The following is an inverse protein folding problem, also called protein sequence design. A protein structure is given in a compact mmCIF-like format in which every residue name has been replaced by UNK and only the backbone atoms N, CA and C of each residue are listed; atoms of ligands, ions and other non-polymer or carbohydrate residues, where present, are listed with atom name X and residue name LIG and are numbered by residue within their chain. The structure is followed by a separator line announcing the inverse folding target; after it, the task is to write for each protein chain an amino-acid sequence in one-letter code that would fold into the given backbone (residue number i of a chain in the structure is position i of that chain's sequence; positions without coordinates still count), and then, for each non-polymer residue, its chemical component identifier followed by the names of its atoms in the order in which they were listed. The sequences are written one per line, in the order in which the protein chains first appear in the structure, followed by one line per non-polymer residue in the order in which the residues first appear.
data_IF_215070103160
#
_entry.id   IF_215070103160
#
_cell.length_a   1.000
_cell.length_b   1.000
_cell.length_c   1.000
_cell.angle_alpha   90.00
_cell.angle_beta   90.00
_cell.angle_gamma   90.00
#
_symmetry.space_group_name_H-M   'P 1'
#
loop_
_entity.id
_entity.type
_entity.pdbx_description
1 polymer ?
#
# COMPACT_ATOMS: atom_id res chain seq x y z
N UNK A 1 3.13 1.57 -7.63
CA UNK A 1 4.44 1.91 -8.49
C UNK A 1 5.24 2.36 -7.08
N UNK A 2 4.99 3.80 -5.83
CA UNK A 2 5.55 4.14 -5.03
C UNK A 2 6.39 3.85 -3.91
N UNK A 3 5.15 3.09 -3.70
CA UNK A 3 5.94 2.18 -2.64
C UNK A 3 6.99 1.11 -2.65
N UNK A 4 6.96 -0.08 -3.93
CA UNK A 4 7.82 -0.28 -4.54
C UNK A 4 9.48 0.05 -4.77
N UNK A 5 9.05 1.50 -5.13
CA UNK A 5 10.32 2.43 -5.59
C UNK A 5 10.76 2.80 -4.40
N UNK A 6 10.14 3.12 -3.68
CA UNK A 6 10.47 3.58 -2.15
C UNK A 6 11.18 2.43 -1.02
N UNK A 7 10.66 1.14 -0.84
CA UNK A 7 11.68 0.04 -0.67
C UNK A 7 12.23 -0.24 -0.96
N UNK A 8 12.76 -0.12 -2.59
CA UNK A 8 14.26 -0.47 -2.85
C UNK A 8 15.39 0.61 -3.35
N UNK A 9 14.72 1.76 -2.91
CA UNK A 9 15.34 2.82 -2.65
C UNK A 9 15.96 3.20 -1.52
N UNK A 10 15.66 2.12 -0.13
CA UNK A 10 15.55 2.16 1.21
C UNK A 10 17.12 1.46 0.87
N UNK A 11 16.51 0.25 0.92
CA UNK A 11 17.29 -1.25 0.72
C UNK A 11 18.70 -0.66 0.15
N UNK A 12 18.49 0.05 -1.15
CA UNK A 12 19.68 0.63 -1.79
C UNK A 12 20.68 1.43 -1.11
N UNK A 13 19.84 2.70 -0.13
CA UNK A 13 20.33 3.68 0.30
C UNK A 13 20.85 3.07 1.53
N UNK A 14 20.67 1.60 1.87
CA UNK A 14 21.15 1.44 3.46
C UNK A 14 22.75 0.41 3.30
N UNK A 15 22.60 -0.10 2.03
CA UNK A 15 23.79 -1.33 1.11
C UNK A 15 24.82 0.21 0.92
N UNK A 16 24.67 1.16 0.23
CA UNK A 16 25.27 2.09 0.23
C UNK A 16 25.80 3.05 0.87
N UNK A 17 25.31 3.17 2.23
CA UNK A 17 25.99 3.75 3.57
C UNK A 17 27.20 2.85 3.76
N UNK A 18 26.87 1.03 4.32
CA UNK A 18 27.65 0.18 4.75
C UNK A 18 28.83 0.23 3.81
N UNK A 19 28.90 0.08 2.31
CA UNK A 19 29.80 0.18 1.51
C UNK A 19 30.71 1.49 1.88
N UNK A 20 30.17 2.84 1.38
CA UNK A 20 30.71 3.99 1.37
C UNK A 20 31.16 4.26 3.11
N UNK A 21 30.83 3.63 4.35
CA UNK A 21 31.27 3.58 5.35
C UNK A 21 32.64 3.33 5.84
N UNK A 22 32.72 1.90 4.64
CA UNK A 22 33.53 1.06 4.92
C UNK A 22 35.07 1.61 4.21
N UNK A 23 35.00 2.24 3.50
CA UNK A 23 35.90 2.75 2.36
C UNK A 23 36.46 4.27 3.18
N UNK A 24 35.51 5.23 3.74
CA UNK A 24 35.76 6.06 3.78
C UNK A 24 36.39 6.59 5.27
N UNK A 25 37.05 5.58 5.85
CA UNK A 25 37.13 5.52 7.62
C UNK A 25 36.54 6.98 7.91
N UNK A 26 36.52 6.81 10.00
CA UNK A 26 35.46 7.26 10.50
C UNK A 26 36.89 8.97 10.74
N UNK A 27 37.59 9.15 9.74
CA UNK A 27 38.71 9.95 10.57
C UNK A 27 37.58 11.10 10.01
N UNK A 28 38.50 12.11 10.25
CA UNK A 28 37.85 13.88 10.57
C UNK A 28 37.05 14.18 9.65
N UNK A 29 36.85 13.81 8.40
CA UNK A 29 36.00 14.47 6.97
C UNK A 29 34.76 13.53 6.90
N UNK A 30 34.72 12.18 7.81
CA UNK A 30 33.22 11.23 7.70
C UNK A 30 32.30 11.76 8.34
N UNK A 31 32.14 12.99 9.05
CA UNK A 31 30.90 13.56 9.77
C UNK A 31 29.65 14.36 8.62
N UNK A 32 30.49 14.58 7.58
CA UNK A 32 29.39 15.36 6.69
C UNK A 32 28.65 14.30 5.91
N UNK A 33 29.47 13.37 5.76
CA UNK A 33 29.01 11.92 4.86
C UNK A 33 27.63 11.72 5.85
N UNK A 34 28.13 11.40 7.28
CA UNK A 34 27.11 10.73 8.32
C UNK A 34 26.03 11.42 8.27
N UNK A 35 26.22 13.21 8.37
CA UNK A 35 25.11 13.22 8.80
C UNK A 35 23.99 13.93 7.15
N UNK A 36 24.98 13.39 6.47
CA UNK A 36 23.74 13.18 5.14
C UNK A 36 23.49 12.00 5.49
N UNK A 37 23.81 10.92 5.54
CA UNK A 37 22.95 9.65 5.74
C UNK A 37 22.00 9.54 6.56
N UNK A 38 22.30 10.23 7.89
CA UNK A 38 20.93 10.37 8.76
C UNK A 38 20.21 10.95 8.50
N UNK A 39 20.12 12.36 7.60
CA UNK A 39 19.16 12.98 6.97
C UNK A 39 18.44 12.13 6.17
N UNK A 40 19.01 11.26 5.04
CA UNK A 40 18.54 10.32 4.07
C UNK A 40 18.08 9.71 4.73
N UNK A 41 18.45 8.63 5.87
CA UNK A 41 17.45 7.41 6.73
C UNK A 41 16.12 8.40 6.66
N UNK A 42 15.70 9.54 7.54
CA UNK A 42 14.93 10.04 7.93
C UNK A 42 13.62 10.10 7.01
N UNK A 43 14.48 10.34 5.73
CA UNK A 43 14.05 10.75 4.61
C UNK A 43 12.97 9.37 4.13
N UNK A 44 14.03 8.84 3.66
CA UNK A 44 13.45 7.16 3.25
C UNK A 44 12.18 6.62 4.13
N UNK A 45 12.70 6.65 5.80
CA UNK A 45 11.59 5.94 6.61
C UNK A 45 10.33 6.81 6.56
N UNK A 46 10.54 7.71 6.44
CA UNK A 46 9.14 8.86 5.44
C UNK A 46 8.24 8.31 5.10
N UNK A 47 9.30 8.60 3.63
CA UNK A 47 8.41 8.21 2.41
C UNK A 47 7.92 6.58 2.78
N UNK A 48 8.63 5.83 3.11
CA UNK A 48 8.47 4.05 3.61
C UNK A 48 7.18 4.06 4.14
N UNK A 49 7.24 4.64 5.31
CA UNK A 49 5.94 5.11 6.30
C UNK A 49 4.96 5.61 5.69
N UNK A 50 5.07 6.51 4.99
CA UNK A 50 4.15 6.89 4.21
C UNK A 50 3.46 5.51 3.04
N UNK A 51 4.56 5.27 2.46
CA UNK A 51 4.21 4.14 1.70
C UNK A 51 3.31 2.46 2.17
N UNK A 52 3.98 2.89 3.38
CA UNK A 52 2.97 1.26 4.67
C UNK A 52 1.90 2.01 5.18
N UNK A 53 1.46 2.63 5.38
CA UNK A 53 0.51 3.55 5.75
C UNK A 53 -0.46 3.38 4.29
N UNK A 54 0.28 3.88 3.24
CA UNK A 54 -0.94 3.67 2.31
C UNK A 54 -1.01 2.71 1.55
N UNK A 55 -0.23 1.76 1.64
CA UNK A 55 0.02 0.52 1.01
C UNK A 55 -1.03 -0.67 2.35
N UNK A 56 -1.03 0.13 3.64
CA UNK A 56 -2.30 -0.86 4.43
C UNK A 56 -3.26 -0.18 4.73
N UNK A 57 -3.61 1.36 4.49
CA UNK A 57 -4.96 1.84 4.83
C UNK A 57 -5.83 2.24 3.90
N UNK A 58 -5.95 1.73 2.28
CA UNK A 58 -7.31 1.56 1.79
C UNK A 58 -7.31 0.22 0.99
N UNK A 59 -7.42 -1.15 1.32
CA UNK A 59 -7.84 -1.99 0.61
C UNK A 59 -6.43 -3.15 0.52
N UNK A 60 -6.14 -4.14 0.96
CA UNK A 60 -5.11 -5.09 1.22
C UNK A 60 -5.62 -5.62 -0.79
N UNK A 61 -5.18 -4.81 -1.56
CA UNK A 61 -4.52 -6.13 -2.88
C UNK A 61 -3.35 -6.26 -2.65
N UNK A 62 -3.41 -7.57 -2.28
CA UNK A 62 -2.79 -8.50 -2.31
C UNK A 62 -2.25 -8.55 -3.95
N UNK A 63 -0.88 -7.54 -4.30
CA UNK A 63 -0.24 -8.11 -5.17
C UNK A 63 0.61 -9.25 -5.53
N UNK A 64 -0.44 -10.58 -5.05
CA UNK A 64 -0.19 -12.16 -5.18
C UNK A 64 -1.33 -12.12 -5.75
N UNK A 65 -1.85 -12.25 -6.30
CA UNK A 65 -2.95 -13.06 -7.09
C UNK A 65 -1.51 -13.92 -7.47
N UNK A 66 -1.33 -14.98 -6.36
CA UNK A 66 -0.86 -16.46 -7.06
C UNK A 66 -1.86 -17.02 -7.53
N UNK A 67 -1.43 -17.02 -9.39
CA UNK A 67 -2.10 -18.02 -10.06
C UNK A 67 -1.77 -19.02 -9.54
N UNK A 68 -1.45 -19.81 -8.10
CA UNK A 68 -1.88 -21.42 -8.27
C UNK A 68 -2.94 -21.67 -9.27
N UNK A 69 -3.07 -22.08 -10.54
CA UNK A 69 -3.24 -22.96 -11.02
C UNK A 69 -3.16 -24.32 -10.42
N UNK A 70 -4.42 -24.47 -9.81
CA UNK A 70 -4.82 -25.97 -9.19
C UNK A 70 -6.38 -26.41 -9.90
N UNK A 71 -6.02 -26.58 -10.88
CA UNK A 71 -7.37 -27.59 -11.03
C UNK A 71 -8.17 -28.28 -9.68
N UNK A 72 -8.88 -27.77 -9.48
CA UNK A 72 -9.94 -28.74 -9.04
C UNK A 72 -11.25 -27.94 -8.36
N UNK A 73 -12.51 -28.26 -10.25
CA UNK A 73 -13.39 -28.66 -9.90
C UNK A 73 -14.33 -28.23 -8.63
N UNK A 74 -15.40 -27.38 -8.62
CA UNK A 74 -16.87 -27.36 -8.15
C UNK A 74 -17.00 -26.08 -6.99
N UNK A 75 -18.08 -25.25 -7.37
CA UNK A 75 -18.42 -24.57 -6.25
C UNK A 75 -17.85 -23.20 -5.97
N UNK A 76 -17.12 -22.04 -6.66
CA UNK A 76 -17.11 -20.69 -6.53
C UNK A 76 -18.10 -19.42 -6.66
N UNK A 77 -18.70 -19.53 -7.66
CA UNK A 77 -18.71 -18.70 -8.42
C UNK A 77 -19.81 -17.71 -7.29
N UNK A 78 -20.52 -17.99 -6.47
CA UNK A 78 -21.65 -17.34 -5.60
C UNK A 78 -20.54 -16.54 -4.17
N UNK A 79 -19.46 -17.14 -3.73
CA UNK A 79 -18.45 -16.97 -2.74
C UNK A 79 -17.85 -15.80 -3.02
N UNK A 80 -17.56 -15.35 -4.92
CA UNK A 80 -16.77 -14.24 -5.21
C UNK A 80 -17.89 -13.38 -5.86
N UNK A 81 -18.86 -13.15 -5.81
CA UNK A 81 -19.80 -12.19 -6.07
C UNK A 81 -20.42 -11.88 -4.97
N UNK A 82 -20.19 -12.44 -3.82
CA UNK A 82 -20.97 -11.84 -2.06
C UNK A 82 -19.74 -10.79 -2.06
N UNK A 83 -17.96 -11.22 -2.28
CA UNK A 83 -16.92 -10.48 -1.53
C UNK A 83 -17.07 -9.38 -2.59
N UNK A 84 -17.72 -8.86 -3.54
CA UNK A 84 -17.50 -7.65 -4.43
C UNK A 84 -18.66 -6.47 -4.10
N UNK A 85 -19.94 -7.79 -3.85
CA UNK A 85 -20.77 -6.72 -3.08
C UNK A 85 -20.42 -6.45 -1.81
N UNK A 86 -20.08 -6.59 -0.82
CA UNK A 86 -19.43 -5.99 0.28
C UNK A 86 -18.55 -5.32 0.29
N UNK A 87 -17.58 -5.14 -0.96
CA UNK A 87 -16.22 -4.21 -1.10
C UNK A 87 -17.13 -3.21 -1.74
N UNK A 88 -18.29 -3.25 -2.16
CA UNK A 88 -18.94 -1.93 -3.16
C UNK A 88 -19.72 -1.19 -2.46
N UNK A 89 -20.64 -2.18 -0.90
CA UNK A 89 -21.11 -1.14 -0.38
C UNK A 89 -20.24 -0.51 0.93
N UNK A 90 -18.67 -1.09 0.91
CA UNK A 90 -18.41 -0.49 2.37
C UNK A 90 -17.83 1.16 1.61
N UNK A 91 -17.20 0.92 0.22
CA UNK A 91 -16.69 2.09 -0.82
C UNK A 91 -17.61 2.98 -0.57
N UNK A 92 -19.23 2.32 -0.94
CA UNK A 92 -20.10 3.23 -1.36
C UNK A 92 -20.33 4.68 0.38
N UNK A 93 -20.60 3.95 1.52
CA UNK A 93 -19.94 4.23 2.72
C UNK A 93 -18.84 5.50 2.97
N UNK A 94 -17.51 5.24 2.61
CA UNK A 94 -16.53 5.76 2.41
C UNK A 94 -17.00 7.28 2.03
N UNK A 95 -17.72 7.10 0.34
CA UNK A 95 -18.12 8.59 -0.31
C UNK A 95 -18.97 8.94 0.52
N UNK A 96 -20.20 8.67 1.26
CA UNK A 96 -20.73 9.40 1.92
C UNK A 96 -19.83 9.86 3.11
N UNK A 97 -19.40 9.65 3.85
CA UNK A 97 -18.27 9.89 4.72
C UNK A 97 -17.61 10.90 4.45
N UNK A 98 -16.96 11.11 3.19
CA UNK A 98 -16.68 12.44 2.56
C UNK A 98 -17.31 13.36 2.10
N UNK A 99 -18.59 13.28 2.20
CA UNK A 99 -19.57 14.03 1.76
C UNK A 99 -19.83 14.47 0.03
N UNK A 100 -19.26 12.98 -0.56
CA UNK A 100 -18.69 13.18 -1.89
C UNK A 100 -20.45 12.71 -3.14
N UNK A 101 -21.17 12.43 -2.03
CA UNK A 101 -22.64 11.95 -2.51
C UNK A 101 -23.44 12.26 -1.33
N UNK A 102 -25.46 12.72 -2.01
CA UNK A 102 -25.72 13.10 -0.68
C UNK A 102 -26.78 11.88 -0.18
N UNK A 103 -27.19 12.10 0.76
CA UNK A 103 -27.92 11.18 1.27
C UNK A 103 -29.42 10.44 0.39
N UNK A 104 -29.91 10.82 -0.28
CA UNK A 104 -30.64 10.10 -1.17
C UNK A 104 -29.92 9.19 -2.24
N UNK A 105 -28.85 9.51 -2.69
CA UNK A 105 -28.01 9.11 -3.98
C UNK A 105 -27.15 7.68 -3.24
N UNK A 106 -26.70 8.23 -1.70
CA UNK A 106 -26.41 7.00 -0.85
C UNK A 106 -27.34 6.17 -1.03
N UNK A 107 -28.67 6.57 -0.52
CA UNK A 107 -29.57 5.34 -0.15
C UNK A 107 -30.10 4.31 -1.46
N UNK A 108 -30.25 5.04 -2.71
CA UNK A 108 -30.62 4.80 -3.85
C UNK A 108 -29.63 3.49 -4.27
N UNK A 109 -28.26 4.13 -4.52
CA UNK A 109 -26.93 2.95 -4.64
C UNK A 109 -26.87 1.92 -3.93
N UNK A 110 -26.97 2.35 -2.50
CA UNK A 110 -27.33 1.09 -1.94
C UNK A 110 -28.56 0.03 -2.23
N UNK A 111 -29.63 0.63 -2.12
CA UNK A 111 -30.58 -0.43 -2.29
C UNK A 111 -30.51 -1.46 -4.10
N UNK A 112 -29.60 -0.47 -4.76
CA UNK A 112 -29.40 -1.64 -6.11
C UNK A 112 -28.54 -2.34 -5.77
N UNK A 113 -27.19 -2.31 -5.21
CA UNK A 113 -26.08 -3.13 -4.96
C UNK A 113 -26.88 -4.19 -3.99
N UNK A 114 -28.08 -4.12 -3.13
CA UNK A 114 -28.68 -5.20 -2.60
C UNK A 114 -29.41 -6.27 -3.34
N UNK A 115 -29.95 -5.76 -4.17
CA UNK A 115 -31.10 -6.29 -5.25
C UNK A 115 -29.85 -7.21 -6.58
N UNK A 116 -28.73 -6.98 -6.40
CA UNK A 116 -27.70 -7.90 -7.05
C UNK A 116 -27.42 -8.90 -6.48
N UNK A 117 -27.82 -9.34 -5.26
CA UNK A 117 -27.92 -10.68 -4.41
C UNK A 117 -28.78 -11.37 -4.51
#
# INVERSE_FOLDING_TARGET
MGAVAGLCFTIFGIVFFITVSQESGFDDGGTVITLFFIIFILFALGITTFSLVNFFSNKGLSVMDVDINHEEITDKTTTTQNSDIESRLAQLEDLKNKKLITDTEYQSKRADILNEL
#
